data_IF_914022624105
#
_entry.id   IF_914022624105
#
_cell.length_a   1.000
_cell.length_b   1.000
_cell.length_c   1.000
_cell.angle_alpha   90.00
_cell.angle_beta   90.00
_cell.angle_gamma   90.00
#
_symmetry.space_group_name_H-M   'P 1'
#
loop_
_entity.id
_entity.type
_entity.pdbx_description
1 polymer ?
#
# COMPACT_ATOMS: atom_id res chain seq x y z
N UNK A 1 -21.60 16.58 2.09
CA UNK A 1 -20.72 16.03 1.00
C UNK A 1 -21.49 15.72 -0.37
N UNK A 2 -22.68 15.29 -0.73
CA UNK A 2 -23.33 15.30 -1.89
C UNK A 2 -23.22 16.79 -2.78
N UNK A 3 -23.32 17.66 -1.86
CA UNK A 3 -23.68 19.08 -2.50
C UNK A 3 -21.84 19.48 -2.90
N UNK A 4 -21.68 19.11 -2.44
CA UNK A 4 -19.62 19.48 -2.83
C UNK A 4 -19.17 18.77 -4.32
N UNK A 5 -20.20 17.59 -4.17
CA UNK A 5 -19.67 16.60 -4.99
C UNK A 5 -20.40 17.11 -6.67
N UNK A 6 -22.05 17.37 -6.41
CA UNK A 6 -22.77 18.32 -6.97
C UNK A 6 -22.34 19.77 -7.76
N UNK A 7 -21.42 20.07 -6.85
CA UNK A 7 -20.84 21.72 -6.77
C UNK A 7 -22.10 22.53 -6.34
N UNK A 8 -23.04 22.31 -5.54
CA UNK A 8 -24.17 23.48 -5.26
C UNK A 8 -24.00 24.72 -4.25
N UNK A 9 -24.13 25.51 -4.46
CA UNK A 9 -24.56 26.79 -4.27
C UNK A 9 -22.38 26.93 -3.43
N UNK A 10 -21.25 26.89 -4.34
CA UNK A 10 -20.01 27.24 -4.71
C UNK A 10 -19.14 26.47 -3.52
N UNK A 11 -20.46 24.79 -3.46
CA UNK A 11 -19.34 23.67 -2.33
C UNK A 11 -18.62 23.28 -3.60
N UNK A 12 -17.62 23.13 -3.14
CA UNK A 12 -16.60 22.37 -3.77
C UNK A 12 -15.35 21.26 -2.97
N UNK A 13 -15.06 20.23 -3.64
CA UNK A 13 -13.88 19.61 -2.75
C UNK A 13 -12.65 20.49 -2.96
N UNK A 14 -11.82 21.15 -2.41
CA UNK A 14 -10.67 21.73 -2.11
C UNK A 14 -9.32 21.07 -2.29
N UNK A 15 -9.63 20.23 -1.26
CA UNK A 15 -8.68 19.71 -0.87
C UNK A 15 -8.61 17.66 -1.36
N UNK A 16 -7.98 16.89 -1.14
CA UNK A 16 -7.87 15.24 -1.98
C UNK A 16 -6.61 14.71 -1.22
N UNK A 17 -6.88 14.52 0.29
CA UNK A 17 -5.96 13.81 0.81
C UNK A 17 -6.06 12.38 1.39
N UNK A 18 -5.31 11.71 1.52
CA UNK A 18 -5.56 10.52 2.46
C UNK A 18 -4.34 9.45 2.40
N UNK A 19 -4.98 8.36 2.74
CA UNK A 19 -3.74 7.34 2.54
C UNK A 19 -2.95 6.56 1.84
N UNK A 20 -1.92 6.65 0.89
CA UNK A 20 -1.21 5.99 0.16
C UNK A 20 -1.54 4.64 -0.49
N UNK A 21 -2.28 4.40 -1.18
CA UNK A 21 -3.12 2.89 -1.63
C UNK A 21 -2.34 1.66 -0.97
N UNK A 22 -0.91 1.74 -1.39
CA UNK A 22 0.04 -0.03 -0.77
C UNK A 22 -0.20 0.43 0.44
N UNK A 23 -0.48 1.59 1.52
CA UNK A 23 -0.13 0.83 2.68
C UNK A 23 -1.43 0.37 3.23
N UNK A 24 -2.57 0.59 1.95
CA UNK A 24 -4.07 -0.47 2.34
C UNK A 24 -3.43 -1.76 2.76
N UNK A 25 -4.49 -2.90 3.93
CA UNK A 25 -4.29 -3.92 4.10
C UNK A 25 -4.49 -4.85 3.62
N UNK A 26 -5.80 -4.55 2.29
CA UNK A 26 -6.01 -4.93 1.14
C UNK A 26 -5.38 -4.99 -0.37
N UNK A 27 -4.44 -3.85 -0.18
CA UNK A 27 -3.89 -3.78 -1.56
C UNK A 27 -3.52 -5.01 -2.79
N UNK A 28 -2.66 -5.82 -2.02
CA UNK A 28 -2.69 -6.86 -3.24
C UNK A 28 -3.38 -7.80 -2.76
N UNK A 29 -3.56 -9.27 -4.13
CA UNK A 29 -3.71 -10.10 -3.95
C UNK A 29 -3.68 -11.30 -2.30
N UNK A 30 -4.35 -12.05 -2.44
CA UNK A 30 -3.63 -13.09 -1.21
C UNK A 30 -4.90 -14.10 -1.14
N UNK A 31 -4.59 -15.08 -0.53
CA UNK A 31 -5.18 -16.11 -0.02
C UNK A 31 -5.90 -15.80 1.32
N UNK A 32 -7.75 -16.15 1.13
CA UNK A 32 -8.13 -16.02 2.37
C UNK A 32 -8.22 -16.40 3.40
N UNK A 33 -7.97 -17.53 3.40
CA UNK A 33 -6.90 -19.03 4.51
C UNK A 33 -5.43 -18.52 5.26
N UNK A 34 -4.72 -18.88 4.65
CA UNK A 34 -3.67 -18.62 5.29
C UNK A 34 -2.88 -17.06 5.08
N UNK A 35 -3.62 -16.16 4.70
CA UNK A 35 -3.52 -14.56 4.26
C UNK A 35 -2.46 -14.42 3.70
N UNK A 36 -1.00 -15.03 3.02
CA UNK A 36 -0.12 -14.99 2.25
C UNK A 36 -0.67 -14.73 0.75
N UNK A 37 0.31 -13.40 -0.26
CA UNK A 37 0.29 -12.75 -0.66
C UNK A 37 1.20 -13.62 -1.86
N UNK A 38 0.57 -12.97 -3.35
CA UNK A 38 0.99 -13.72 -4.44
C UNK A 38 2.04 -12.86 -4.71
N UNK A 39 3.04 -13.19 -5.12
CA UNK A 39 4.10 -12.63 -5.53
C UNK A 39 4.34 -13.19 -7.60
N UNK A 40 5.41 -12.57 -8.25
CA UNK A 40 5.80 -12.60 -9.34
C UNK A 40 7.12 -12.56 -9.88
N UNK A 41 8.38 -13.30 -9.64
CA UNK A 41 9.29 -13.38 -9.99
C UNK A 41 9.92 -14.01 -11.01
N UNK A 42 11.44 -12.81 -11.52
CA UNK A 42 11.30 -13.22 -12.62
C UNK A 42 12.54 -14.91 -12.83
N UNK A 43 12.19 -15.36 -13.40
CA UNK A 43 13.18 -16.77 -13.62
C UNK A 43 14.14 -16.31 -14.92
N UNK A 44 15.45 -17.02 -15.25
CA UNK A 44 16.18 -17.42 -16.43
C UNK A 44 15.80 -18.41 -16.98
N UNK A 45 14.83 -19.57 -16.71
CA UNK A 45 15.06 -20.94 -17.07
C UNK A 45 14.06 -21.08 -18.07
N UNK A 46 13.88 -21.53 -19.30
CA UNK A 46 13.60 -21.58 -20.61
C UNK A 46 12.25 -22.46 -20.51
N UNK A 47 11.89 -23.67 -19.53
CA UNK A 47 11.39 -24.70 -19.30
C UNK A 47 10.35 -24.65 -18.41
N UNK A 48 9.73 -23.50 -17.39
CA UNK A 48 8.94 -23.09 -16.74
C UNK A 48 7.71 -23.18 -16.75
N UNK A 49 6.78 -23.96 -16.93
CA UNK A 49 5.90 -24.14 -17.18
C UNK A 49 5.09 -22.98 -15.98
N UNK A 50 4.17 -22.09 -16.47
CA UNK A 50 4.16 -20.98 -15.55
C UNK A 50 3.28 -20.89 -13.93
N UNK A 51 3.14 -21.84 -13.87
CA UNK A 51 2.15 -21.86 -12.76
C UNK A 51 2.71 -23.29 -11.81
N UNK A 52 3.73 -23.94 -12.32
CA UNK A 52 4.24 -25.09 -11.44
C UNK A 52 5.29 -24.74 -10.02
N UNK A 53 5.84 -23.60 -10.47
CA UNK A 53 7.23 -23.17 -10.17
C UNK A 53 7.10 -22.05 -8.90
N UNK A 54 6.59 -22.65 -7.89
CA UNK A 54 6.59 -21.75 -6.58
C UNK A 54 7.45 -21.65 -5.22
N UNK A 55 7.54 -20.76 -4.41
CA UNK A 55 8.25 -20.58 -3.34
C UNK A 55 7.37 -20.21 -2.36
N UNK A 56 6.84 -21.19 -1.11
CA UNK A 56 5.89 -20.62 0.03
C UNK A 56 6.74 -20.26 1.08
N UNK A 57 6.94 -18.89 1.56
CA UNK A 57 7.01 -18.21 2.82
C UNK A 57 5.88 -17.84 3.53
N UNK A 58 6.51 -17.52 4.73
CA UNK A 58 5.06 -17.11 5.82
C UNK A 58 4.24 -15.80 5.41
N UNK A 59 4.68 -15.51 4.67
CA UNK A 59 4.16 -13.80 4.27
C UNK A 59 3.39 -14.23 2.46
N UNK A 60 4.36 -15.24 1.97
CA UNK A 60 4.08 -15.35 0.15
C UNK A 60 4.25 -16.71 -0.37
N UNK A 61 3.32 -16.61 -1.46
CA UNK A 61 3.59 -17.52 -2.68
C UNK A 61 4.19 -16.75 -3.56
N UNK A 62 5.57 -16.98 -4.22
CA UNK A 62 6.31 -16.45 -4.98
C UNK A 62 6.40 -17.46 -6.11
N UNK A 63 5.93 -17.11 -7.23
CA UNK A 63 5.69 -17.74 -8.38
C UNK A 63 7.16 -17.54 -9.87
N UNK A 64 7.66 -18.22 -9.37
CA UNK A 64 8.78 -17.93 -10.85
C UNK A 64 8.75 -18.07 -11.81
N UNK A 65 8.38 -16.96 -12.83
CA UNK A 65 8.23 -17.01 -14.42
C UNK A 65 8.85 -16.16 -15.36
N UNK A 66 8.94 -16.36 -16.75
CA UNK A 66 9.76 -15.71 -17.62
C UNK A 66 8.71 -13.94 -17.11
N UNK A 67 7.89 -13.65 -17.46
CA UNK A 67 7.30 -12.82 -17.71
C UNK A 67 6.19 -12.39 -16.63
N UNK A 68 6.48 -11.67 -15.61
CA UNK A 68 6.02 -11.06 -14.23
C UNK A 68 4.63 -10.50 -14.96
N UNK A 69 4.53 -9.58 -15.95
CA UNK A 69 3.72 -8.74 -16.05
C UNK A 69 2.22 -9.69 -16.64
N UNK A 70 2.60 -10.80 -18.04
CA UNK A 70 1.61 -11.67 -18.06
C UNK A 70 1.50 -12.92 -17.22
N UNK A 71 2.19 -13.08 -16.62
CA UNK A 71 1.85 -14.37 -15.35
C UNK A 71 0.85 -13.67 -14.47
N UNK A 72 1.01 -12.02 -14.01
CA UNK A 72 -0.06 -11.30 -12.92
C UNK A 72 -1.14 -11.56 -13.79
N UNK A 73 -0.97 -10.89 -15.00
CA UNK A 73 -2.73 -10.68 -15.27
C UNK A 73 -3.07 -11.88 -15.86
N UNK A 74 -2.49 -12.69 -15.76
CA UNK A 74 -3.30 -14.44 -16.36
C UNK A 74 -3.77 -14.79 -14.87
N UNK A 75 -3.35 -14.61 -14.08
CA UNK A 75 -3.54 -15.34 -12.68
C UNK A 75 -4.73 -14.58 -12.48
N UNK A 76 -4.80 -12.55 -11.85
CA UNK A 76 -5.67 -11.96 -12.02
C UNK A 76 -7.02 -12.37 -12.77
N UNK A 77 -7.13 -12.96 -13.86
CA UNK A 77 -8.02 -12.84 -14.90
C UNK A 77 -8.36 -14.61 -14.28
N UNK A 78 -7.97 -15.21 -13.91
CA UNK A 78 -8.16 -16.99 -13.08
C UNK A 78 -8.80 -16.29 -11.41
N UNK A 79 -7.85 -15.79 -11.31
CA UNK A 79 -9.16 -15.65 -9.59
C UNK A 79 -10.45 -14.96 -9.79
N UNK A 80 -10.56 -13.87 -10.66
CA UNK A 80 -11.77 -13.20 -10.99
C UNK A 80 -12.63 -14.29 -11.44
N UNK A 81 -12.38 -15.20 -12.03
CA UNK A 81 -13.30 -16.14 -12.69
C UNK A 81 -13.57 -17.28 -11.72
N UNK A 82 -12.56 -17.29 -10.30
CA UNK A 82 -12.82 -18.09 -8.91
C UNK A 82 -12.22 -19.11 -9.58
N UNK A 83 -11.32 -19.19 -10.24
CA UNK A 83 -10.39 -20.53 -11.21
C UNK A 83 -9.47 -20.86 -10.40
N UNK A 84 -8.93 -20.04 -9.49
CA UNK A 84 -7.64 -19.89 -8.81
C UNK A 84 -7.97 -20.44 -7.05
N UNK A 85 -7.39 -21.51 -6.68
CA UNK A 85 -6.87 -22.49 -5.21
C UNK A 85 -5.49 -21.97 -4.80
N UNK A 86 -5.21 -21.53 -3.86
CA UNK A 86 -3.72 -21.21 -2.98
C UNK A 86 -3.34 -22.62 -3.02
N UNK A 87 -2.09 -22.65 -3.72
CA UNK A 87 -1.63 -24.21 -3.42
C UNK A 87 -0.63 -24.65 -2.56
N UNK A 88 -0.10 -23.67 -1.14
CA UNK A 88 -0.02 -23.70 0.09
C UNK A 88 -0.89 -24.24 0.70
N UNK A 89 -2.47 -23.79 0.85
CA UNK A 89 -2.92 -24.55 1.95
C UNK A 89 -3.12 -25.58 1.07
N UNK A 90 -3.34 -26.20 -0.18
CA UNK A 90 -3.45 -27.49 -0.68
C UNK A 90 -2.42 -28.43 -0.21
N UNK A 91 -1.23 -27.96 -0.39
CA UNK A 91 0.13 -28.69 0.30
C UNK A 91 0.01 -29.03 1.68
N UNK A 92 -0.21 -27.59 2.72
CA UNK A 92 -0.10 -27.62 4.24
C UNK A 92 -1.10 -28.23 4.91
N UNK A 93 -2.25 -27.88 4.14
CA UNK A 93 -3.84 -27.88 5.15
C UNK A 93 -4.16 -28.84 4.54
N UNK A 94 -4.29 -29.77 3.05
CA UNK A 94 -4.86 -30.71 2.51
C UNK A 94 -6.67 -30.22 2.14
N UNK A 95 -6.59 -28.78 1.94
CA UNK A 95 -7.57 -28.11 1.34
C UNK A 95 -7.76 -27.21 -0.18
N UNK A 96 -9.30 -27.12 -0.62
CA UNK A 96 -8.62 -25.83 -1.46
C UNK A 96 -9.54 -24.84 -1.15
N UNK A 97 -8.63 -23.50 -0.89
CA UNK A 97 -9.25 -22.41 -0.65
C UNK A 97 -8.83 -21.47 -1.52
N UNK A 98 -9.92 -20.28 -1.95
CA UNK A 98 -9.95 -19.69 -3.13
C UNK A 98 -9.02 -18.26 -2.70
N UNK A 99 -8.30 -17.73 -3.90
CA UNK A 99 -7.18 -16.87 -3.94
C UNK A 99 -8.53 -15.67 -3.78
N UNK A 100 -8.09 -14.31 -3.27
CA UNK A 100 -9.14 -13.29 -3.28
C UNK A 100 -7.97 -12.06 -4.02
N UNK A 101 -8.64 -11.13 -5.03
CA UNK A 101 -7.78 -9.97 -5.45
C UNK A 101 -7.72 -8.82 -4.33
N UNK A 102 -6.52 -8.36 -4.81
CA UNK A 102 -6.83 -7.14 -3.06
C UNK A 102 -7.24 -5.94 -4.27
N UNK A 103 -7.40 -4.95 -3.81
CA UNK A 103 -7.84 -3.43 -4.26
C UNK A 103 -7.40 -3.25 -5.51
N UNK A 104 -5.66 -3.62 -5.45
CA UNK A 104 -5.33 -2.87 -6.83
C UNK A 104 -5.58 -3.76 -8.01
N UNK A 105 -5.49 -5.12 -7.59
CA UNK A 105 -6.08 -5.97 -8.56
C UNK A 105 -7.77 -6.20 -9.49
N UNK A 106 -8.52 -5.71 -8.61
CA UNK A 106 -9.89 -5.51 -8.25
C UNK A 106 -9.69 -4.03 -9.18
N UNK A 107 -9.16 -3.41 -8.92
CA UNK A 107 -9.08 -2.11 -10.07
C UNK A 107 -8.65 -2.10 -11.65
N UNK A 108 -8.10 -3.40 -11.71
CA UNK A 108 -7.61 -3.98 -12.85
C UNK A 108 -8.30 -4.56 -13.69
N UNK A 109 -9.27 -5.52 -12.91
CA UNK A 109 -10.31 -5.92 -13.44
C UNK A 109 -11.09 -5.51 -13.98
N UNK A 110 -11.99 -4.11 -13.51
CA UNK A 110 -12.77 -3.50 -13.64
C UNK A 110 -13.00 -2.22 -14.30
N UNK A 111 -11.96 -1.92 -14.05
CA UNK A 111 -11.26 -0.75 -15.08
C UNK A 111 -11.74 -0.37 -16.71
N UNK A 112 -12.52 0.66 -17.17
CA UNK A 112 -12.62 0.65 -18.32
C UNK A 112 -11.70 1.80 -19.31
N UNK A 113 -10.60 2.21 -18.65
CA UNK A 113 -9.63 3.59 -19.38
C UNK A 113 -8.53 2.51 -18.94
N UNK A 114 -7.65 2.36 -19.39
CA UNK A 114 -6.26 2.33 -19.33
C UNK A 114 -5.23 3.28 -18.72
N UNK A 115 -6.04 4.38 -18.49
CA UNK A 115 -5.14 5.29 -17.34
C UNK A 115 -6.29 6.08 -16.55
N UNK A 116 -6.41 6.46 -15.26
CA UNK A 116 -7.05 7.11 -14.52
C UNK A 116 -7.60 8.55 -15.49
N UNK A 117 -8.60 8.76 -15.19
CA UNK A 117 -9.33 10.07 -16.06
C UNK A 117 -9.96 10.82 -15.09
N UNK A 118 -9.52 11.68 -14.34
CA UNK A 118 -10.10 12.75 -13.80
C UNK A 118 -10.31 14.05 -14.14
N UNK A 119 -11.96 14.14 -13.52
CA UNK A 119 -13.00 15.65 -13.82
C UNK A 119 -11.73 16.94 -13.56
N UNK A 120 -11.44 17.83 -14.39
CA UNK A 120 -10.90 18.97 -14.47
C UNK A 120 -10.64 19.85 -12.89
N UNK A 121 -12.06 19.36 -12.38
CA UNK A 121 -12.21 20.53 -11.13
C UNK A 121 -11.87 19.67 -9.62
N UNK A 122 -11.33 18.51 -9.88
CA UNK A 122 -10.80 17.24 -8.85
C UNK A 122 -9.23 17.51 -9.07
N UNK A 123 -9.05 18.27 -6.91
CA UNK A 123 -7.98 18.62 -6.80
C UNK A 123 -7.25 17.46 -6.89
N UNK A 124 -5.39 17.20 -7.27
CA UNK A 124 -4.85 16.14 -7.18
C UNK A 124 -5.09 15.19 -5.88
N UNK A 125 -4.55 14.08 -5.78
CA UNK A 125 -4.68 13.36 -4.80
C UNK A 125 -3.36 13.44 -3.86
N UNK A 126 -3.24 13.80 -2.52
CA UNK A 126 -1.94 14.02 -1.98
C UNK A 126 -1.86 12.54 -1.35
N UNK A 127 -1.23 12.20 -1.19
CA UNK A 127 -0.32 10.63 -0.47
C UNK A 127 0.42 11.03 0.65
N UNK A 128 -0.74 10.97 2.03
CA UNK A 128 -0.47 11.45 2.99
C UNK A 128 0.35 9.28 3.64
N UNK A 129 1.24 9.61 4.41
CA UNK A 129 1.59 8.46 5.40
C UNK A 129 1.22 8.66 6.60
N UNK A 130 0.57 8.54 7.45
CA UNK A 130 0.67 8.37 9.11
C UNK A 130 1.73 8.62 10.00
N UNK A 131 1.69 9.56 10.63
CA UNK A 131 2.79 10.28 10.80
C UNK A 131 3.03 9.06 12.22
N UNK A 132 2.20 8.37 12.57
CA UNK A 132 2.96 7.61 13.64
C UNK A 132 3.12 5.93 12.89
N UNK A 133 3.20 6.40 11.70
CA UNK A 133 4.12 4.96 10.86
C UNK A 133 5.08 5.66 10.71
N UNK A 134 5.18 7.06 9.97
CA UNK A 134 6.42 7.87 9.97
C UNK A 134 7.89 6.91 11.64
N UNK A 135 7.20 7.80 12.38
CA UNK A 135 7.55 7.56 13.63
C UNK A 135 8.23 6.17 14.04
N UNK A 136 7.31 5.37 13.54
CA UNK A 136 7.27 4.09 13.87
C UNK A 136 8.97 3.44 12.73
N UNK A 137 8.99 3.85 12.05
CA UNK A 137 10.01 3.50 10.29
C UNK A 137 10.84 4.29 11.00
N UNK A 138 11.13 5.59 11.42
CA UNK A 138 12.75 6.15 12.00
C UNK A 138 12.94 5.60 12.88
N UNK A 139 12.11 5.05 14.14
CA UNK A 139 12.43 4.48 15.26
C UNK A 139 12.63 2.77 15.04
N UNK A 140 12.39 2.42 13.81
CA UNK A 140 12.18 0.77 13.89
C UNK A 140 11.76 0.28 14.49
N UNK A 141 10.87 0.65 14.95
CA UNK A 141 9.78 0.11 15.94
C UNK A 141 8.44 -0.44 15.46
N UNK A 142 8.29 -2.13 15.28
CA UNK A 142 7.20 -2.83 14.54
C UNK A 142 6.21 -2.58 15.38
N UNK A 143 5.56 -2.48 16.89
CA UNK A 143 4.86 -2.53 17.34
C UNK A 143 3.93 -1.38 17.13
N UNK A 144 2.47 -1.53 16.98
CA UNK A 144 1.82 -0.73 16.38
C UNK A 144 1.33 -0.02 18.06
N UNK A 145 1.28 -0.46 19.25
CA UNK A 145 0.89 -0.48 20.70
C UNK A 145 1.99 0.64 21.19
N UNK A 146 3.16 0.85 20.79
CA UNK A 146 4.67 1.36 21.52
C UNK A 146 4.16 2.71 21.93
N UNK A 147 4.24 2.68 23.45
CA UNK A 147 4.13 4.25 23.89
C UNK A 147 5.19 5.45 23.78
N UNK A 148 6.16 4.30 23.65
CA UNK A 148 6.82 5.27 23.00
C UNK A 148 6.70 6.39 21.96
N UNK A 149 6.36 5.34 20.76
CA UNK A 149 5.84 6.22 19.64
C UNK A 149 4.25 6.83 19.83
N UNK A 150 3.99 6.34 20.29
CA UNK A 150 2.40 7.69 21.29
C UNK A 150 3.14 8.82 21.97
N UNK A 151 3.76 8.99 22.77
CA UNK A 151 4.34 9.72 23.76
C UNK A 151 5.07 10.84 22.39
N UNK A 152 5.68 9.92 21.55
CA UNK A 152 6.60 11.71 20.30
C UNK A 152 5.23 11.87 19.83
N UNK A 153 4.27 10.95 19.26
CA UNK A 153 3.50 11.50 18.64
C UNK A 153 2.59 12.74 18.99
N UNK A 154 1.87 12.19 20.16
CA UNK A 154 1.65 13.50 21.16
C UNK A 154 2.35 14.47 21.35
N UNK A 155 3.56 14.46 21.71
CA UNK A 155 4.28 15.50 21.43
C UNK A 155 4.27 16.21 20.71
N UNK A 156 4.74 16.17 19.07
CA UNK A 156 4.52 16.17 18.04
C UNK A 156 3.01 17.62 17.39
N UNK A 157 2.25 16.66 17.44
CA UNK A 157 0.73 17.21 18.13
C UNK A 157 0.75 18.60 18.72
N UNK A 158 1.29 18.19 19.69
CA UNK A 158 0.71 19.22 20.59
C UNK A 158 1.95 20.59 20.14
N UNK A 159 2.77 20.54 19.81
CA UNK A 159 3.71 21.37 19.26
C UNK A 159 3.14 22.65 17.99
N UNK A 160 2.87 21.27 17.14
CA UNK A 160 2.79 21.47 15.51
C UNK A 160 1.28 21.40 14.70
N UNK A 161 0.54 21.32 15.85
CA UNK A 161 -1.36 21.38 16.04
C UNK A 161 -1.87 19.91 14.89
N UNK A 162 -2.23 19.97 14.19
CA UNK A 162 -2.81 18.44 13.38
C UNK A 162 -1.67 17.48 12.64
N UNK A 163 -1.69 16.38 12.19
CA UNK A 163 -0.97 15.51 11.29
C UNK A 163 -0.97 16.37 10.52
N UNK A 164 -2.26 16.36 10.08
CA UNK A 164 -2.17 17.33 8.32
C UNK A 164 -1.26 18.34 8.22
N UNK A 165 -1.55 19.39 9.77
CA UNK A 165 -0.81 20.38 9.65
C UNK A 165 0.37 20.01 9.38
N UNK A 166 1.08 19.68 10.20
CA UNK A 166 2.82 19.27 10.21
C UNK A 166 3.19 18.50 8.75
N UNK A 167 2.53 17.39 7.99
CA UNK A 167 2.60 16.60 6.96
C UNK A 167 3.00 17.36 5.78
N UNK A 168 1.94 18.25 5.81
CA UNK A 168 2.18 18.90 4.55
C UNK A 168 2.01 20.59 4.32
N UNK A 169 1.64 21.16 5.95
CA UNK A 169 2.03 23.18 5.65
C UNK A 169 2.58 23.39 6.78
N UNK A 170 3.29 22.65 7.82
CA UNK A 170 4.39 23.32 8.52
C UNK A 170 5.54 23.44 7.83
N UNK A 171 6.67 24.40 7.79
CA UNK A 171 8.22 24.51 7.17
C UNK A 171 9.10 23.48 7.17
N UNK A 172 9.43 22.51 6.36
CA UNK A 172 10.37 21.85 6.78
C UNK A 172 11.73 22.22 8.06
N UNK A 173 12.17 23.53 8.00
CA UNK A 173 13.07 24.27 9.07
C UNK A 173 12.30 24.16 9.90
N UNK A 174 11.16 23.95 10.45
CA UNK A 174 10.16 24.35 12.06
C UNK A 174 10.74 22.77 12.62
N UNK A 175 9.86 21.57 11.42
CA UNK A 175 10.14 20.38 11.65
C UNK A 175 11.20 19.74 11.41
N UNK A 176 13.20 20.29 11.49
CA UNK A 176 13.74 20.03 11.65
C UNK A 176 14.15 20.53 12.54
N UNK A 177 14.21 21.42 13.17
CA UNK A 177 14.29 22.10 14.47
C UNK A 177 14.10 21.03 15.71
N UNK A 178 13.13 20.35 15.55
CA UNK A 178 12.20 19.45 16.46
C UNK A 178 12.91 18.29 16.37
N UNK A 179 13.12 17.28 14.83
CA UNK A 179 13.52 16.10 14.67
C UNK A 179 14.29 16.01 12.88
N UNK A 180 15.16 16.52 12.78
CA UNK A 180 15.53 16.25 11.43
C UNK A 180 15.79 15.01 10.90
N UNK A 181 15.42 14.10 11.33
CA UNK A 181 14.87 12.69 10.51
C UNK A 181 13.73 12.99 10.25
N UNK A 182 12.50 13.39 11.11
CA UNK A 182 11.38 13.20 10.82
C UNK A 182 11.28 14.57 9.56
N UNK A 183 12.03 15.52 9.41
CA UNK A 183 11.92 16.32 8.30
C UNK A 183 12.75 16.29 6.93
N UNK A 184 13.61 14.99 7.60
CA UNK A 184 13.76 14.28 5.78
C UNK A 184 12.96 13.54 5.40
N UNK A 185 11.67 12.75 6.19
CA UNK A 185 10.85 11.85 5.42
C UNK A 185 9.50 12.67 5.80
N UNK A 186 9.51 13.55 5.93
CA UNK A 186 7.93 14.36 5.88
C UNK A 186 8.64 15.52 3.93
N UNK A 187 10.02 15.51 3.83
CA UNK A 187 10.07 16.05 2.64
C UNK A 187 10.29 15.28 1.67
N UNK A 188 10.53 13.92 1.82
CA UNK A 188 10.60 12.97 0.86
C UNK A 188 9.62 12.53 0.63
N UNK A 189 8.05 12.22 1.68
CA UNK A 189 6.84 11.93 1.07
C UNK A 189 6.56 13.40 0.59
N UNK A 190 6.53 14.41 0.65
CA UNK A 190 6.46 16.05 0.05
C UNK A 190 6.40 15.80 -1.47
N UNK A 191 7.74 15.33 -1.69
CA UNK A 191 8.44 14.96 -3.53
C UNK A 191 7.87 13.70 -3.86
N UNK A 192 6.82 12.89 -2.97
CA UNK A 192 6.80 11.67 -3.73
C UNK A 192 7.77 10.90 -3.86
N UNK A 193 9.05 10.93 -3.17
CA UNK A 193 10.12 10.26 -3.06
C UNK A 193 10.20 9.07 -2.34
N UNK A 194 8.73 8.29 -1.37
CA UNK A 194 9.13 7.40 -0.52
C UNK A 194 8.70 5.67 -1.51
N UNK A 195 9.79 5.09 -1.31
CA UNK A 195 9.24 3.87 -1.38
C UNK A 195 7.86 3.24 -0.42
N UNK A 196 7.52 2.23 -0.94
CA UNK A 196 6.52 1.46 -0.54
C UNK A 196 6.45 0.36 -0.52
N UNK A 197 6.60 -1.16 0.39
CA UNK A 197 6.31 -2.19 0.65
C UNK A 197 4.77 -2.45 0.76
N UNK A 198 4.38 -2.83 -0.70
CA UNK A 198 2.32 -3.01 -0.54
C UNK A 198 1.90 -3.64 0.28
N UNK A 199 0.72 -3.49 0.95
CA UNK A 199 0.13 -4.62 2.09
C UNK A 199 -0.43 -5.40 1.12
N UNK A 200 -1.34 -6.16 2.08
CA UNK A 200 -2.49 -7.24 1.45
C UNK A 200 -2.63 -8.18 2.25
N UNK A 201 -4.15 -9.02 2.09
CA UNK A 201 -3.93 -10.18 3.49
C UNK A 201 -4.64 -9.68 4.69
N UNK A 202 -5.03 -8.60 4.57
CA UNK A 202 -5.32 -7.82 6.49
C UNK A 202 -4.02 -7.38 6.92
N UNK A 203 -2.37 -7.30 6.00
CA UNK A 203 -1.35 -6.60 6.54
C UNK A 203 -1.07 -5.25 5.94
N UNK A 204 -1.51 -4.13 6.88
CA UNK A 204 -0.97 -3.23 6.07
C UNK A 204 0.29 -3.31 5.68
N UNK A 205 0.43 -2.39 4.61
CA UNK A 205 2.02 -1.75 3.94
C UNK A 205 2.74 -1.22 4.79
N UNK A 206 3.84 -0.99 4.16
CA UNK A 206 5.12 0.14 4.97
C UNK A 206 5.57 0.92 4.11
N UNK A 207 6.04 1.28 4.77
CA UNK A 207 7.27 2.59 3.91
C UNK A 207 8.71 2.09 4.25
N UNK A 208 9.53 2.21 3.18
CA UNK A 208 10.50 1.80 3.07
C UNK A 208 11.19 3.54 3.19
N UNK A 209 12.37 3.33 4.03
CA UNK A 209 13.19 4.41 4.48
C UNK A 209 14.97 4.08 3.69
N UNK A 210 15.21 4.40 2.63
CA UNK A 210 16.78 4.23 2.11
C UNK A 210 17.40 4.67 2.91
N UNK A 211 17.37 4.46 4.53
CA UNK A 211 18.73 4.88 5.25
C UNK A 211 19.15 3.84 5.88
N UNK A 212 20.11 3.00 4.57
CA UNK A 212 20.85 2.28 4.80
C UNK A 212 22.13 2.60 4.00
#
# INVERSE_FOLDING_TARGET
ILSALMRKSDRKIVLNVGLHPKLGKYYNMFCFKCRRRILFSKSNNKNDLFLNNYKISDDFITYSVQDTQKAKWEYITNVSKEKRTCPACKEEIKKNYKIKLGVSERIEVISTQDKPIHPSHRPPYINAIPLFDILRSIKKIKSTSSKTIINLYNSLITKFGTEYSLLLDEPLESIEQENNELATVIKAMRNEEIEYAPGGGGTYGQIKLGMD
#
